data_IF_514257583808
#
_entry.id   IF_514257583808
#
_cell.length_a   1.000
_cell.length_b   1.000
_cell.length_c   1.000
_cell.angle_alpha   90.00
_cell.angle_beta   90.00
_cell.angle_gamma   90.00
#
_symmetry.space_group_name_H-M   'P 1'
#
loop_
_entity.id
_entity.type
_entity.pdbx_description
1 polymer ?
#
# COMPACT_ATOMS: atom_id res chain seq x y z
N UNK A 1 -35.65 16.72 -26.22
CA UNK A 1 -34.45 16.89 -25.40
C UNK A 1 -34.23 15.09 -25.02
N UNK A 2 -33.46 14.96 -25.55
CA UNK A 2 -32.94 13.65 -25.82
C UNK A 2 -32.44 12.76 -24.48
N UNK A 3 -33.04 11.79 -23.72
CA UNK A 3 -32.57 11.05 -22.73
C UNK A 3 -31.74 10.50 -22.86
N UNK A 4 -30.68 9.68 -24.14
CA UNK A 4 -29.63 9.49 -23.73
C UNK A 4 -28.07 10.29 -23.41
N UNK A 5 -28.74 11.42 -22.94
CA UNK A 5 -27.18 12.51 -22.28
C UNK A 5 -26.91 12.06 -21.24
N UNK A 6 -28.70 11.69 -20.48
CA UNK A 6 -27.93 11.88 -19.09
C UNK A 6 -27.78 10.02 -18.66
N UNK A 7 -27.68 9.24 -19.28
CA UNK A 7 -27.38 7.78 -19.28
C UNK A 7 -25.83 7.37 -19.32
N UNK A 8 -24.97 8.26 -19.97
CA UNK A 8 -23.79 8.49 -20.60
C UNK A 8 -22.57 9.31 -19.04
N UNK A 9 -23.73 9.96 -18.70
CA UNK A 9 -23.30 10.70 -16.79
C UNK A 9 -23.31 9.72 -16.17
N UNK A 10 -24.26 9.21 -15.65
CA UNK A 10 -24.22 8.17 -14.81
C UNK A 10 -23.45 7.30 -14.87
N UNK A 11 -22.99 6.53 -16.00
CA UNK A 11 -21.81 5.91 -16.18
C UNK A 11 -20.37 6.25 -15.94
N UNK A 12 -20.13 7.48 -16.26
CA UNK A 12 -18.86 8.45 -15.94
C UNK A 12 -18.98 8.38 -14.43
N UNK A 13 -19.91 8.66 -13.56
CA UNK A 13 -19.79 8.91 -11.80
C UNK A 13 -19.39 7.69 -11.75
N UNK A 14 -19.92 6.39 -12.28
CA UNK A 14 -19.63 5.58 -11.50
C UNK A 14 -18.32 4.38 -12.21
N UNK A 15 -17.50 5.15 -13.01
CA UNK A 15 -16.39 5.12 -13.24
C UNK A 15 -15.21 5.38 -12.22
N UNK A 16 -15.77 6.92 -11.80
CA UNK A 16 -14.83 7.62 -10.58
C UNK A 16 -15.01 7.33 -9.31
N UNK A 17 -16.25 6.27 -9.11
CA UNK A 17 -16.29 5.46 -7.85
C UNK A 17 -15.46 4.29 -7.47
N UNK A 18 -15.02 4.04 -8.42
CA UNK A 18 -13.77 2.79 -7.93
C UNK A 18 -12.63 2.68 -7.52
N UNK A 19 -12.36 3.86 -7.78
CA UNK A 19 -10.86 4.08 -7.57
C UNK A 19 -10.54 4.70 -5.69
N UNK A 20 -11.29 4.79 -4.94
CA UNK A 20 -11.03 4.40 -3.96
C UNK A 20 -10.43 3.15 -3.39
N UNK A 21 -8.65 3.16 -3.40
CA UNK A 21 -8.08 2.33 -2.71
C UNK A 21 -8.56 2.38 -1.19
N UNK A 22 -8.43 1.06 -0.86
CA UNK A 22 -9.01 0.87 0.35
C UNK A 22 -8.20 1.05 1.64
N UNK A 23 -8.88 1.70 2.37
CA UNK A 23 -7.56 2.38 3.71
C UNK A 23 -7.55 0.78 4.50
N UNK A 24 -5.54 0.99 4.13
CA UNK A 24 -5.22 -0.49 4.48
C UNK A 24 -4.59 -1.27 2.84
N UNK A 25 -4.11 0.12 2.14
CA UNK A 25 -2.98 -0.54 1.20
C UNK A 25 -1.53 -1.35 1.86
N UNK A 26 -2.13 -3.04 1.79
CA UNK A 26 -1.19 -3.68 2.14
C UNK A 26 0.02 -3.36 1.18
N UNK A 27 1.40 -2.39 1.24
CA UNK A 27 2.12 -2.13 0.34
C UNK A 27 3.15 -3.29 0.49
N UNK A 28 3.40 -4.18 -0.49
CA UNK A 28 4.13 -4.89 -0.17
C UNK A 28 5.96 -4.88 -0.03
N UNK A 29 6.56 -4.80 0.95
CA UNK A 29 7.79 -4.22 1.32
C UNK A 29 8.67 -3.54 0.49
N UNK A 30 8.99 -4.69 -0.75
CA UNK A 30 9.62 -4.39 -1.86
C UNK A 30 9.22 -2.85 -2.78
N UNK A 31 8.03 -2.86 -2.35
CA UNK A 31 7.61 -1.34 -3.07
C UNK A 31 7.97 -0.04 -2.03
N UNK A 32 7.78 -0.45 -1.35
CA UNK A 32 8.44 1.05 -0.22
C UNK A 32 10.11 0.56 -0.17
N UNK A 33 10.63 -0.05 -0.04
CA UNK A 33 12.11 -0.52 -0.09
C UNK A 33 12.67 -1.32 -1.04
N UNK A 34 12.76 -0.67 -1.89
CA UNK A 34 13.78 -1.38 -3.22
C UNK A 34 14.87 -1.77 -2.59
N UNK A 35 14.98 -3.45 -2.62
CA UNK A 35 16.15 -4.44 -2.45
C UNK A 35 16.34 -3.99 -1.14
N UNK A 36 15.02 -4.25 -0.13
CA UNK A 36 15.70 -4.32 1.18
C UNK A 36 16.72 -5.29 1.63
N UNK A 37 17.53 -4.88 3.09
CA UNK A 37 18.47 -5.63 3.75
C UNK A 37 17.71 -6.06 4.98
N UNK A 38 17.00 -6.79 5.19
CA UNK A 38 15.61 -7.33 6.22
C UNK A 38 16.17 -7.81 7.13
N UNK A 39 16.07 -8.04 8.54
CA UNK A 39 16.50 -8.30 9.70
C UNK A 39 15.15 -8.69 10.53
N UNK A 40 15.20 -9.45 10.93
CA UNK A 40 14.12 -10.01 11.69
C UNK A 40 14.12 -9.77 13.49
N UNK A 41 13.41 -9.57 13.56
CA UNK A 41 13.49 -8.62 15.51
C UNK A 41 12.58 -9.72 16.27
N UNK A 42 12.15 -10.60 15.62
CA UNK A 42 11.02 -11.60 16.69
C UNK A 42 9.11 -11.19 16.89
N UNK A 43 8.67 -11.88 16.62
CA UNK A 43 7.16 -11.80 16.71
C UNK A 43 7.09 -11.23 15.41
N UNK A 44 6.32 -10.57 15.07
CA UNK A 44 5.99 -9.69 13.62
C UNK A 44 6.30 -8.36 13.25
N UNK A 45 7.52 -8.57 13.85
CA UNK A 45 8.44 -7.83 13.93
C UNK A 45 9.92 -7.47 12.89
N UNK A 46 9.78 -6.79 11.68
CA UNK A 46 11.24 -6.31 11.14
C UNK A 46 11.68 -5.31 10.74
N UNK A 47 12.81 -4.99 10.56
CA UNK A 47 13.88 -3.89 10.26
C UNK A 47 14.13 -4.13 8.57
N UNK A 48 14.29 -3.01 7.74
CA UNK A 48 14.81 -3.28 6.54
C UNK A 48 15.18 -1.82 6.54
N UNK A 49 16.59 -1.69 5.61
CA UNK A 49 17.52 -1.35 5.42
C UNK A 49 17.02 -0.36 3.68
N UNK A 50 16.87 0.52 3.56
CA UNK A 50 17.22 0.32 1.60
C UNK A 50 18.54 0.74 1.05
N UNK A 51 18.70 1.19 0.22
CA UNK A 51 20.28 1.50 -0.91
C UNK A 51 20.63 3.09 -0.45
N UNK A 52 20.05 4.20 -0.07
CA UNK A 52 19.72 5.17 0.49
C UNK A 52 20.13 5.10 2.50
N UNK A 53 20.15 4.23 2.78
CA UNK A 53 20.49 3.69 4.38
C UNK A 53 19.47 4.41 5.16
N UNK A 54 18.07 4.55 4.80
CA UNK A 54 16.76 4.55 5.32
C UNK A 54 16.77 3.60 6.28
N UNK A 55 16.37 3.61 7.42
CA UNK A 55 15.84 2.46 7.96
C UNK A 55 14.28 2.54 8.28
N UNK A 56 13.82 1.64 8.16
CA UNK A 56 12.37 1.21 8.39
C UNK A 56 11.86 0.18 8.86
N UNK A 57 10.92 0.33 10.19
CA UNK A 57 10.07 -0.81 11.09
C UNK A 57 9.36 -1.18 10.29
N UNK A 58 9.01 -2.40 10.22
CA UNK A 58 8.11 -3.30 9.36
C UNK A 58 7.38 -4.22 10.35
N UNK A 59 5.96 -3.78 10.71
CA UNK A 59 4.80 -5.13 11.12
C UNK A 59 4.47 -5.49 9.92
N UNK A 60 4.56 -7.33 10.10
CA UNK A 60 3.73 -8.05 8.98
C UNK A 60 2.76 -8.95 9.85
N UNK A 61 1.77 -9.27 9.42
CA UNK A 61 0.51 -10.32 9.53
C UNK A 61 1.29 -11.66 9.84
N UNK A 62 0.23 -12.56 9.80
CA UNK A 62 0.83 -14.09 10.17
C UNK A 62 0.97 -14.89 8.63
N UNK A 63 0.71 -14.26 7.62
CA UNK A 63 1.11 -14.21 6.49
C UNK A 63 2.44 -13.67 5.77
N UNK A 64 2.94 -12.64 6.60
CA UNK A 64 3.96 -11.71 6.01
C UNK A 64 3.81 -10.87 5.20
N UNK A 65 2.58 -10.57 5.55
CA UNK A 65 2.28 -9.52 4.30
C UNK A 65 2.69 -8.09 5.34
N UNK A 66 3.14 -7.17 4.97
CA UNK A 66 3.53 -5.75 5.95
C UNK A 66 1.78 -5.03 6.14
N UNK A 67 1.78 -5.04 7.43
CA UNK A 67 0.46 -4.56 7.56
C UNK A 67 1.01 -3.15 8.36
N UNK A 68 2.07 -2.43 8.67
CA UNK A 68 2.66 -1.40 9.21
C UNK A 68 4.03 -0.74 8.66
N UNK A 69 4.51 0.06 8.12
CA UNK A 69 5.70 0.48 7.83
C UNK A 69 6.35 2.05 8.48
N UNK A 70 6.77 1.75 9.23
CA UNK A 70 7.37 3.18 9.39
C UNK A 70 8.61 3.88 9.10
N UNK A 71 9.33 4.78 9.13
CA UNK A 71 10.79 4.87 8.53
C UNK A 71 11.42 5.63 10.12
N UNK A 72 12.20 5.33 10.56
CA UNK A 72 12.93 5.84 11.77
C UNK A 72 13.83 6.69 11.78
N UNK A 73 14.81 6.50 10.34
CA UNK A 73 16.08 7.42 10.15
C UNK A 73 15.86 7.29 8.61
#
# INVERSE_FOLDING_TARGET
MNKSKFLLAAVACLLLAGCQQPDGAYAAVHQIVPDPVILHLGGALYLAKDRENNLFLIEADDFGEATIISRIY
#
